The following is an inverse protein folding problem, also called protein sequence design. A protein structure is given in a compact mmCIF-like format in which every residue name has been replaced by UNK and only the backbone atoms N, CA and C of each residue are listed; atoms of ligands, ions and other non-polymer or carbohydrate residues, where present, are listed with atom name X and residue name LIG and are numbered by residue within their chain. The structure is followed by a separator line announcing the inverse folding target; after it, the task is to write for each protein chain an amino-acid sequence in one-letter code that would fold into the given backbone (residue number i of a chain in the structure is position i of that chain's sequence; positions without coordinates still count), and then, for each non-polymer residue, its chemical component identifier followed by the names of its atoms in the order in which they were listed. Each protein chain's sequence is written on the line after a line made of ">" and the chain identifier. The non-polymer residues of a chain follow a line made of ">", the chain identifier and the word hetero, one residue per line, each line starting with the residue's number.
data_IF_617172682055
#
_entry.id   IF_617172682055
#
_cell.length_a   1.000
_cell.length_b   1.000
_cell.length_c   1.000
_cell.angle_alpha   90.00
_cell.angle_beta   90.00
_cell.angle_gamma   90.00
#
_symmetry.space_group_name_H-M   'P 1'
#
loop_
_entity.id
_entity.type
_entity.pdbx_description
1 polymer ?
#
# COMPACT_ATOMS: atom_id res chain seq x y z
N UNK A 1 -4.77 -4.25 -17.57
CA UNK A 1 -4.82 -5.41 -17.78
C UNK A 1 -4.15 -6.37 -16.63
N UNK A 2 -4.53 -7.21 -15.89
CA UNK A 2 -3.74 -8.26 -15.24
C UNK A 2 -2.94 -9.64 -16.43
N UNK A 3 -2.07 -9.42 -16.04
CA UNK A 3 -1.29 -10.37 -17.28
C UNK A 3 -1.06 -11.71 -16.72
N UNK A 4 -1.22 -12.69 -17.46
CA UNK A 4 -1.99 -14.43 -17.60
C UNK A 4 -0.84 -14.90 -16.44
N UNK A 5 0.02 -14.69 -16.09
CA UNK A 5 1.26 -15.25 -15.27
C UNK A 5 0.82 -14.35 -13.89
N UNK A 6 0.30 -13.81 -13.74
CA UNK A 6 -0.01 -12.85 -12.07
C UNK A 6 -0.47 -14.60 -11.16
N UNK A 7 -1.24 -15.10 -11.10
CA UNK A 7 -1.34 -15.46 -10.57
C UNK A 7 -0.33 -16.57 -10.38
N UNK A 8 0.34 -17.25 -10.99
CA UNK A 8 1.39 -17.98 -10.53
C UNK A 8 2.72 -17.28 -10.30
N UNK A 9 2.93 -15.61 -10.44
CA UNK A 9 3.91 -15.01 -9.59
C UNK A 9 3.67 -14.96 -8.36
N UNK A 10 2.57 -14.56 -7.94
CA UNK A 10 1.71 -14.60 -6.45
C UNK A 10 1.62 -15.84 -5.63
N UNK A 11 1.43 -16.84 -6.54
CA UNK A 11 1.51 -18.87 -5.92
C UNK A 11 2.86 -18.50 -5.48
N UNK A 12 4.32 -18.12 -6.10
CA UNK A 12 5.44 -18.35 -5.65
C UNK A 12 6.13 -17.27 -4.77
N UNK A 13 6.12 -16.17 -4.89
CA UNK A 13 6.00 -15.03 -3.87
C UNK A 13 5.23 -14.69 -2.33
N UNK A 14 4.28 -15.07 -2.81
CA UNK A 14 3.67 -14.77 -1.70
C UNK A 14 4.64 -15.92 -0.30
N UNK A 15 4.24 -17.15 -0.70
CA UNK A 15 5.34 -17.92 0.55
C UNK A 15 6.60 -17.62 0.98
N UNK A 16 7.03 -17.22 -0.16
CA UNK A 16 8.61 -16.52 -0.11
C UNK A 16 8.80 -15.25 0.83
N UNK A 17 7.69 -14.41 0.96
CA UNK A 17 7.65 -13.31 1.38
C UNK A 17 7.32 -13.64 2.56
N UNK A 18 6.47 -14.43 3.35
CA UNK A 18 5.64 -14.80 4.51
C UNK A 18 6.93 -15.24 5.22
N UNK A 19 7.68 -16.31 4.49
CA UNK A 19 9.19 -16.76 5.19
C UNK A 19 10.23 -15.74 5.88
N UNK A 20 10.39 -14.52 5.07
CA UNK A 20 11.10 -13.65 5.30
C UNK A 20 10.34 -12.80 6.57
N UNK A 21 9.58 -12.91 6.89
CA UNK A 21 8.24 -11.99 7.48
C UNK A 21 7.81 -10.83 6.88
N UNK A 22 7.67 -10.90 5.56
CA UNK A 22 7.37 -9.88 4.46
C UNK A 22 6.12 -10.26 4.06
N UNK A 23 5.21 -9.24 3.64
CA UNK A 23 4.06 -9.30 2.85
C UNK A 23 4.11 -8.53 1.75
N UNK A 24 3.45 -9.59 0.82
CA UNK A 24 3.62 -9.40 -1.02
C UNK A 24 2.68 -8.32 -1.18
N UNK A 25 2.36 -6.50 -1.27
CA UNK A 25 1.27 -5.96 -1.60
C UNK A 25 0.93 -5.58 -3.30
N UNK A 26 1.60 -5.62 -3.94
CA UNK A 26 1.39 -5.65 -5.53
C UNK A 26 2.51 -7.04 -6.20
N UNK A 27 1.83 -7.14 -7.21
CA UNK A 27 2.59 -7.70 -8.78
C UNK A 27 1.96 -7.29 -9.54
N UNK A 28 3.22 -6.56 -10.84
CA UNK A 28 2.97 -5.83 -11.95
C UNK A 28 4.36 -6.53 -12.72
N UNK A 29 3.85 -7.00 -13.71
CA UNK A 29 4.77 -7.90 -15.17
C UNK A 29 3.92 -6.51 -16.09
N UNK A 30 5.59 -5.91 -16.28
CA UNK A 30 5.19 -4.62 -18.00
C UNK A 30 6.00 -5.34 -18.51
N UNK A 31 5.46 -6.05 -19.86
CA UNK A 31 5.67 -6.63 -20.67
C UNK A 31 6.08 -5.68 -22.09
N UNK A 32 5.60 -4.77 -21.88
CA UNK A 32 5.70 -3.26 -23.03
C UNK A 32 7.35 -3.16 -22.93
N UNK A 33 8.23 -3.19 -21.65
CA UNK A 33 9.30 -2.63 -21.87
C UNK A 33 10.43 -3.79 -22.40
N UNK A 34 11.68 -3.21 -23.02
CA UNK A 34 12.39 -4.13 -23.40
C UNK A 34 13.96 -3.75 -22.70
N UNK A 35 14.27 -4.95 -21.66
CA UNK A 35 13.44 -6.12 -21.11
C UNK A 35 12.46 -6.14 -20.57
N UNK A 36 11.41 -6.80 -20.61
CA UNK A 36 10.23 -6.68 -19.70
C UNK A 36 10.68 -6.61 -18.25
N UNK A 37 9.70 -5.89 -17.30
CA UNK A 37 10.18 -5.64 -15.71
C UNK A 37 8.63 -6.78 -15.18
N UNK A 38 9.03 -7.59 -13.84
CA UNK A 38 8.63 -8.12 -13.23
C UNK A 38 9.07 -7.30 -11.83
N UNK A 39 7.69 -6.04 -11.28
CA UNK A 39 7.91 -5.40 -10.05
C UNK A 39 7.26 -6.36 -9.04
N UNK A 40 7.91 -6.24 -7.85
CA UNK A 40 7.16 -6.65 -6.95
C UNK A 40 7.28 -5.50 -5.31
N UNK A 41 6.03 -5.30 -4.91
CA UNK A 41 5.98 -4.38 -4.00
C UNK A 41 5.73 -5.23 -3.00
N UNK A 42 6.62 -5.23 -1.46
CA UNK A 42 6.80 -5.77 -0.68
C UNK A 42 7.03 -5.18 0.58
N UNK A 43 6.20 -5.62 1.86
CA UNK A 43 5.96 -4.49 2.88
C UNK A 43 6.68 -5.36 4.46
N UNK A 44 7.13 -4.99 5.27
CA UNK A 44 7.85 -6.02 6.12
C UNK A 44 6.34 -5.40 7.51
N UNK A 45 6.28 -6.54 7.95
CA UNK A 45 4.95 -6.92 8.90
C UNK A 45 5.28 -6.32 10.21
N UNK A 46 6.30 -6.38 10.55
CA UNK A 46 6.66 -5.73 11.88
C UNK A 46 7.32 -4.44 12.17
N UNK A 47 8.04 -4.14 10.68
CA UNK A 47 8.36 -2.61 10.97
C UNK A 47 8.50 -1.98 9.67
N UNK A 48 9.73 -1.27 9.60
CA UNK A 48 9.47 0.01 8.10
C UNK A 48 10.53 -1.07 7.25
N UNK A 49 9.57 -1.12 5.90
CA UNK A 49 10.77 -1.89 5.05
C UNK A 49 11.85 -1.63 4.32
N UNK A 50 12.71 -1.68 4.73
CA UNK A 50 14.53 -1.69 4.47
C UNK A 50 14.88 -2.11 3.19
N UNK A 51 15.81 -1.59 3.07
CA UNK A 51 16.71 -1.88 1.53
C UNK A 51 17.35 -3.65 1.99
N UNK A 52 17.47 -3.61 3.47
CA UNK A 52 17.71 -5.56 3.40
C UNK A 52 16.53 -6.31 3.04
N UNK A 53 15.27 -5.69 3.10
CA UNK A 53 14.01 -6.61 3.44
C UNK A 53 14.12 -7.21 1.64
N UNK A 54 14.23 -5.68 0.69
CA UNK A 54 14.05 -5.75 -0.72
C UNK A 54 15.13 -6.31 -1.04
N UNK A 55 16.19 -6.64 -0.84
CA UNK A 55 17.45 -7.44 -1.12
C UNK A 55 17.46 -9.13 -0.67
N UNK A 56 16.97 -9.47 0.55
CA UNK A 56 16.56 -10.68 0.45
C UNK A 56 15.65 -11.14 -0.14
N UNK A 57 14.60 -10.38 -0.59
CA UNK A 57 13.65 -10.94 -1.21
C UNK A 57 13.53 -11.15 -3.04
N UNK A 58 14.35 -10.10 -3.58
CA UNK A 58 15.19 -9.97 -4.47
C UNK A 58 15.95 -11.49 -4.86
N UNK A 59 16.71 -11.53 -3.72
CA UNK A 59 17.75 -13.09 -3.70
C UNK A 59 16.32 -14.76 -3.94
N UNK A 60 15.54 -14.10 -3.05
CA UNK A 60 15.24 -15.53 -2.88
C UNK A 60 13.84 -15.79 -4.17
N UNK A 61 13.44 -14.14 -4.34
CA UNK A 61 12.36 -14.86 -5.53
C UNK A 61 13.26 -14.97 -7.11
N UNK A 62 14.11 -14.42 -7.27
CA UNK A 62 15.00 -14.90 -8.32
C UNK A 62 15.55 -15.67 -8.53
N UNK A 63 15.96 -16.95 -7.40
CA UNK A 63 16.29 -18.39 -7.19
C UNK A 63 15.11 -19.38 -7.87
N UNK A 64 13.96 -19.08 -6.78
CA UNK A 64 12.71 -19.69 -6.97
C UNK A 64 12.22 -19.54 -8.56
N UNK A 65 12.02 -18.12 -9.23
CA UNK A 65 11.60 -17.85 -10.28
C UNK A 65 12.75 -18.82 -11.75
N UNK A 66 13.95 -19.03 -11.65
CA UNK A 66 14.69 -19.38 -12.47
C UNK A 66 14.74 -20.94 -12.43
N UNK A 67 14.52 -21.55 -11.10
CA UNK A 67 14.35 -23.11 -10.99
C UNK A 67 12.41 -23.74 -11.72
N UNK A 68 11.62 -22.83 -11.44
CA UNK A 68 10.33 -23.03 -12.19
C UNK A 68 10.08 -22.53 -13.44
N UNK A 69 11.35 -21.88 -14.09
CA UNK A 69 11.12 -21.30 -15.64
C UNK A 69 9.47 -20.74 -16.18
N UNK A 70 8.95 -19.75 -15.05
CA UNK A 70 7.86 -19.40 -14.89
C UNK A 70 7.80 -18.28 -15.87
N UNK A 71 8.99 -17.39 -16.13
CA UNK A 71 8.92 -16.16 -16.88
C UNK A 71 10.09 -16.17 -18.14
N UNK A 72 9.28 -16.12 -19.50
CA UNK A 72 9.84 -16.26 -20.70
C UNK A 72 11.14 -15.31 -20.74
N UNK A 73 12.45 -16.13 -21.44
CA UNK A 73 13.60 -15.27 -21.56
C UNK A 73 13.75 -13.95 -20.37
N UNK A 74 15.04 -13.09 -20.93
CA UNK A 74 15.07 -12.27 -20.41
C UNK A 74 14.34 -11.13 -19.27
N UNK A 75 14.59 -10.75 -17.95
CA UNK A 75 13.36 -9.79 -17.84
C UNK A 75 13.87 -9.21 -16.77
N UNK A 76 13.64 -8.27 -16.23
CA UNK A 76 14.73 -7.22 -14.92
C UNK A 76 13.23 -7.49 -13.75
N UNK A 77 14.07 -7.99 -12.32
CA UNK A 77 13.25 -7.94 -11.29
C UNK A 77 13.45 -6.95 -10.64
N UNK A 78 12.53 -6.05 -10.06
CA UNK A 78 12.06 -4.82 -9.27
C UNK A 78 11.78 -5.37 -8.05
N UNK A 79 12.43 -4.89 -6.39
CA UNK A 79 11.76 -5.29 -5.38
C UNK A 79 11.57 -4.31 -5.16
N UNK A 80 10.29 -3.10 -4.41
CA UNK A 80 10.35 -2.34 -3.58
C UNK A 80 9.28 -2.37 -2.22
N UNK A 81 9.63 -1.26 -1.41
CA UNK A 81 8.60 -1.63 -0.56
C UNK A 81 7.33 -0.04 -1.38
N UNK A 82 6.05 -1.03 -1.07
CA UNK A 82 4.70 0.14 -1.17
C UNK A 82 5.40 1.55 -0.95
N UNK A 83 5.15 2.02 -2.22
CA UNK A 83 5.20 3.59 -2.37
C UNK A 83 4.06 4.43 -1.41
N UNK A 84 4.24 5.68 -0.98
CA UNK A 84 3.52 5.98 0.26
C UNK A 84 2.24 6.35 -0.30
N UNK A 85 0.92 5.29 -0.04
CA UNK A 85 0.01 5.69 -0.91
C UNK A 85 -0.49 7.23 0.02
N UNK A 86 -1.38 7.77 -0.50
CA UNK A 86 -1.71 8.96 -0.60
C UNK A 86 -3.12 8.72 0.23
N UNK A 87 -3.68 7.38 -0.42
CA UNK A 87 -4.76 6.88 0.33
C UNK A 87 -4.74 6.30 1.41
N UNK A 88 -5.57 6.58 2.33
CA UNK A 88 -4.90 5.45 3.93
C UNK A 88 -5.88 4.58 3.51
N UNK A 89 -5.58 3.27 3.48
CA UNK A 89 -6.65 1.53 3.16
C UNK A 89 -6.57 0.67 4.47
N UNK A 90 -5.47 0.92 4.61
CA UNK A 90 -4.81 -0.57 5.64
C UNK A 90 -5.56 0.17 7.36
N UNK A 91 -5.59 -0.71 8.24
CA UNK A 91 -5.38 -0.22 9.93
C UNK A 91 -3.63 0.61 10.09
N UNK A 92 -2.90 -0.16 9.33
CA UNK A 92 -1.77 0.19 9.88
C UNK A 92 -1.48 1.57 9.38
N UNK A 93 -1.59 2.01 8.18
CA UNK A 93 -1.57 3.45 7.48
C UNK A 93 -2.09 4.36 8.58
N UNK A 94 -3.24 3.93 9.03
CA UNK A 94 -4.20 4.83 9.68
C UNK A 94 -3.64 5.36 11.24
N UNK A 95 -2.79 3.88 11.80
CA UNK A 95 -1.75 4.00 12.72
C UNK A 95 -0.30 4.98 12.43
N UNK A 96 -0.15 4.36 11.36
CA UNK A 96 1.77 5.41 11.02
C UNK A 96 1.14 6.47 10.91
N UNK A 97 0.02 7.49 10.26
CA UNK A 97 -0.02 8.48 10.16
C UNK A 97 -1.04 9.17 10.86
N UNK A 98 -1.29 8.53 12.14
CA UNK A 98 -1.78 9.08 13.38
C UNK A 98 -1.07 10.76 13.69
N UNK A 99 -1.87 11.75 13.63
CA UNK A 99 -1.32 12.90 13.45
C UNK A 99 -0.59 13.89 12.77
N UNK A 100 -1.23 13.33 11.50
CA UNK A 100 -0.89 14.15 9.97
C UNK A 100 -2.24 14.72 9.90
N UNK A 101 -2.12 15.25 8.83
CA UNK A 101 -3.70 16.55 8.57
C UNK A 101 -3.97 15.58 7.31
N UNK A 102 -5.15 14.96 6.85
CA UNK A 102 -5.94 14.43 6.21
C UNK A 102 -6.93 14.83 5.60
N UNK A 103 -7.08 14.64 4.19
CA UNK A 103 -8.55 14.91 3.67
C UNK A 103 -9.38 13.41 3.69
N UNK A 104 -10.72 13.68 4.44
CA UNK A 104 -11.91 12.58 4.43
C UNK A 104 -13.28 12.90 3.24
N UNK A 105 -13.51 12.15 1.96
CA UNK A 105 -13.92 12.69 1.57
C UNK A 105 -14.89 11.47 1.31
N UNK A 106 -16.71 12.00 1.78
CA UNK A 106 -17.32 10.69 2.10
C UNK A 106 -19.38 11.49 1.48
N UNK A 107 -20.03 11.39 2.02
CA UNK A 107 -21.08 11.71 2.10
C UNK A 107 -21.55 12.47 3.62
N UNK A 108 -22.59 13.65 3.81
CA UNK A 108 -23.32 13.69 4.86
C UNK A 108 -24.33 12.80 4.83
N UNK A 109 -24.94 12.90 6.29
CA UNK A 109 -26.20 12.59 6.85
C UNK A 109 -27.36 12.47 5.59
N UNK A 110 -27.11 13.65 4.86
CA UNK A 110 -28.40 13.83 3.51
C UNK A 110 -27.74 13.28 2.46
N UNK A 111 -26.76 12.08 2.27
CA UNK A 111 -26.36 11.52 1.00
C UNK A 111 -25.54 12.30 0.08
N UNK A 112 -25.05 13.49 0.55
CA UNK A 112 -24.27 14.82 -0.31
C UNK A 112 -22.95 14.58 -0.18
N UNK A 113 -21.95 15.05 -1.41
CA UNK A 113 -20.92 14.83 -1.20
C UNK A 113 -20.10 15.90 -0.14
N UNK A 114 -19.25 15.38 1.01
CA UNK A 114 -19.00 16.27 1.97
C UNK A 114 -17.28 15.72 2.08
N UNK A 115 -15.84 16.95 2.24
CA UNK A 115 -14.80 16.54 2.75
C UNK A 115 -14.83 17.27 4.02
N UNK A 116 -14.09 16.19 4.85
CA UNK A 116 -13.74 16.66 5.98
C UNK A 116 -12.19 16.88 5.97
N UNK A 117 -11.30 18.30 6.86
CA UNK A 117 -10.22 18.38 6.55
C UNK A 117 -9.86 18.34 7.97
N UNK A 118 -8.29 17.60 8.31
CA UNK A 118 -8.11 17.47 10.10
C UNK A 118 -6.97 16.99 10.02
N UNK A 119 -6.12 16.86 11.37
CA UNK A 119 -5.28 15.40 11.69
C UNK A 119 -6.02 14.47 12.15
N UNK A 120 -5.32 13.35 11.75
CA UNK A 120 -5.81 12.19 11.77
C UNK A 120 -5.65 11.78 13.60
N UNK A 121 -7.12 11.15 13.97
CA UNK A 121 -6.36 10.63 15.03
C UNK A 121 -6.80 8.70 15.31
N UNK A 122 -7.05 8.39 14.46
CA UNK A 122 -7.46 7.22 14.21
C UNK A 122 -8.28 6.62 13.55
N UNK A 123 -8.88 5.43 13.40
CA UNK A 123 -10.04 4.66 13.41
C UNK A 123 -10.44 3.64 13.70
N UNK A 124 -11.59 3.56 13.97
CA UNK A 124 -12.42 2.09 14.51
C UNK A 124 -13.37 1.44 13.44
N UNK A 125 -13.86 0.15 13.94
CA UNK A 125 -14.64 -0.46 12.92
C UNK A 125 -15.67 0.38 12.69
N UNK A 126 -16.27 1.53 13.24
CA UNK A 126 -17.37 2.32 12.83
C UNK A 126 -17.22 3.46 12.41
N UNK A 127 -16.05 4.15 12.73
CA UNK A 127 -15.50 5.12 12.66
C UNK A 127 -14.17 6.15 12.51
N UNK A 128 -13.82 7.15 11.87
CA UNK A 128 -12.95 7.71 11.51
C UNK A 128 -12.64 9.06 12.64
N UNK A 129 -11.83 9.13 13.26
CA UNK A 129 -11.61 10.09 14.01
C UNK A 129 -10.91 11.57 13.97
N UNK A 130 -11.25 12.65 13.56
CA UNK A 130 -10.15 13.84 13.03
C UNK A 130 -10.35 14.85 14.77
N UNK A 131 -9.13 15.48 13.95
CA UNK A 131 -8.98 16.70 15.33
C UNK A 131 -9.00 17.91 14.32
N UNK A 132 -10.09 18.84 13.97
CA UNK A 132 -10.46 19.84 13.33
C UNK A 132 -10.08 20.98 14.49
N UNK A 133 -9.15 22.30 14.41
CA UNK A 133 -8.13 22.89 15.03
C UNK A 133 -8.88 22.98 16.55
N UNK A 134 -8.92 21.89 17.32
CA UNK A 134 -8.70 21.40 18.68
C UNK A 134 -10.56 20.80 18.96
N UNK A 135 -10.99 20.29 17.90
CA UNK A 135 -12.74 20.13 17.69
C UNK A 135 -11.97 18.99 17.43
N UNK A 136 -12.85 17.56 18.37
CA UNK A 136 -13.07 16.29 17.79
C UNK A 136 -14.06 16.40 16.40
N UNK A 137 -13.43 14.98 15.74
CA UNK A 137 -14.45 15.27 14.71
C UNK A 137 -14.75 13.89 14.49
N UNK A 138 -16.03 12.98 14.16
CA UNK A 138 -15.96 11.79 14.14
C UNK A 138 -16.83 11.74 13.03
N UNK A 139 -16.25 10.57 12.28
CA UNK A 139 -17.21 10.40 10.93
C UNK A 139 -17.38 9.13 10.48
N UNK A 140 -18.56 8.80 10.23
CA UNK A 140 -18.74 7.48 9.86
C UNK A 140 -18.08 6.65 9.02
N UNK A 141 -17.24 5.46 9.05
CA UNK A 141 -17.39 4.59 8.09
C UNK A 141 -17.72 4.37 7.09
N UNK A 142 -19.25 4.46 6.83
CA UNK A 142 -20.11 3.62 6.15
C UNK A 142 -20.04 5.30 4.97
N UNK A 143 -20.07 5.83 5.35
CA UNK A 143 -20.51 7.11 4.60
C UNK A 143 -19.06 7.76 3.63
N UNK A 144 -17.73 7.17 4.22
CA UNK A 144 -16.63 7.34 3.85
C UNK A 144 -16.32 6.67 2.29
N UNK A 145 -15.88 7.77 1.22
CA UNK A 145 -15.46 7.25 0.20
C UNK A 145 -14.04 6.86 0.09
N UNK A 146 -13.14 8.11 0.85
CA UNK A 146 -11.75 7.97 0.94
C UNK A 146 -11.00 8.87 1.68
N UNK A 147 -9.86 8.38 2.50
CA UNK A 147 -8.86 8.86 3.06
C UNK A 147 -7.43 9.09 2.25
N UNK A 148 -7.18 10.02 2.76
CA UNK A 148 -5.75 10.86 1.94
C UNK A 148 -5.08 11.67 2.93
N UNK A 149 -4.09 11.74 3.05
CA UNK A 149 -2.85 12.67 3.46
C UNK A 149 -3.64 13.86 2.27
N UNK A 150 -3.13 14.86 3.60
CA UNK A 150 -3.34 16.45 3.00
C UNK A 150 -2.04 17.21 2.74
N UNK A 151 -1.29 17.55 1.82
CA UNK A 151 -0.29 17.58 1.01
C UNK A 151 0.15 19.26 0.68
N UNK A 152 -0.92 19.90 1.76
CA UNK A 152 -0.70 21.03 1.92
C UNK A 152 0.58 21.67 3.07
N UNK A 153 1.81 21.77 2.27
CA UNK A 153 2.75 21.94 3.18
C UNK A 153 2.30 23.07 3.88
N UNK A 154 2.37 22.72 5.22
CA UNK A 154 2.42 24.05 6.36
C UNK A 154 4.02 25.35 5.85
N UNK A 155 3.18 25.71 5.07
CA UNK A 155 4.00 27.02 4.72
C UNK A 155 3.65 27.75 6.25
N UNK A 156 5.36 27.20 6.80
CA UNK A 156 5.04 28.32 8.68
C UNK A 156 6.32 28.79 7.71
#
# INVERSE_FOLDING_TARGET
>A
MTHPLIPDLLHLAIPIAENLGLEVVDIVFQTNKRPPVLRVDIRNLAGDTGLEDCEQMSRALETALDSQEILPGAYVLEISSPGISRQLSSEREFQSFKGFPVIVTGQDSQGKPQEWRGKLQGRDEQSIYLNQKGRSLTIDRTTVISVRLDERRSNQ
#
